data_IF_188666150963
#
_entry.id   IF_188666150963
#
_cell.length_a   1.000
_cell.length_b   1.000
_cell.length_c   1.000
_cell.angle_alpha   90.00
_cell.angle_beta   90.00
_cell.angle_gamma   90.00
#
_symmetry.space_group_name_H-M   'P 1'
#
loop_
_entity.id
_entity.type
_entity.pdbx_description
1 polymer ?
#
# COMPACT_ATOMS: atom_id res chain seq x y z
N UNK A 1 24.63 -14.42 13.66
CA UNK A 1 23.79 -13.27 13.81
C UNK A 1 23.01 -13.46 14.59
N UNK A 2 22.06 -13.31 15.75
CA UNK A 2 20.48 -13.72 16.05
C UNK A 2 19.51 -12.82 15.83
N UNK A 3 18.53 -13.27 15.32
CA UNK A 3 17.41 -12.40 14.92
C UNK A 3 17.21 -11.69 16.73
N UNK A 4 16.91 -10.45 16.62
CA UNK A 4 16.34 -9.71 17.98
C UNK A 4 14.86 -10.08 17.87
N UNK A 5 14.48 -10.03 18.81
CA UNK A 5 13.47 -9.63 19.16
C UNK A 5 12.55 -8.05 19.41
N UNK A 6 11.56 -7.90 18.79
CA UNK A 6 11.59 -6.37 18.59
C UNK A 6 10.77 -5.75 19.97
N UNK A 7 10.13 -6.54 20.98
CA UNK A 7 9.49 -6.55 22.25
C UNK A 7 10.78 -6.35 23.14
N UNK A 8 11.93 -6.61 22.60
CA UNK A 8 12.73 -6.17 23.99
C UNK A 8 13.42 -4.74 23.58
N UNK A 9 13.79 -4.01 22.40
CA UNK A 9 14.14 -3.33 22.06
C UNK A 9 12.44 -1.95 21.85
N UNK A 10 11.59 -2.29 21.98
CA UNK A 10 10.28 -1.51 21.97
C UNK A 10 10.25 -0.73 23.47
N UNK A 11 10.39 0.24 23.72
CA UNK A 11 9.90 1.51 24.25
C UNK A 11 8.62 1.63 24.31
N UNK A 12 7.78 2.41 25.35
CA UNK A 12 6.33 2.75 25.75
C UNK A 12 5.75 3.69 24.28
N UNK A 13 7.01 4.35 23.51
CA UNK A 13 6.16 4.69 22.84
C UNK A 13 6.16 4.31 21.38
N UNK A 14 6.99 2.87 21.10
CA UNK A 14 7.19 2.23 20.19
C UNK A 14 5.87 1.32 20.39
N UNK A 15 6.16 0.62 21.11
CA UNK A 15 4.58 -0.29 21.87
C UNK A 15 3.31 0.40 21.03
N UNK A 16 3.43 1.52 22.08
CA UNK A 16 2.36 2.57 21.28
C UNK A 16 1.83 2.85 19.70
N UNK A 17 2.53 2.92 18.82
CA UNK A 17 3.09 2.81 17.49
C UNK A 17 2.28 1.38 16.49
N UNK A 18 3.02 0.10 17.27
CA UNK A 18 2.84 -1.16 16.91
C UNK A 18 1.29 -1.65 17.25
N UNK A 19 0.56 -1.00 18.54
CA UNK A 19 -0.39 -1.23 18.60
C UNK A 19 -1.25 -0.33 17.95
N UNK A 20 -1.06 0.82 17.83
CA UNK A 20 -2.07 1.64 17.08
C UNK A 20 -2.04 1.24 15.99
N UNK A 21 -0.79 0.78 14.73
CA UNK A 21 -0.81 0.20 13.50
C UNK A 21 -1.71 -1.54 13.57
N UNK A 22 -1.49 -1.81 14.65
CA UNK A 22 -2.55 -3.17 14.36
C UNK A 22 -3.95 -3.17 14.78
N UNK A 23 -4.18 -1.58 15.48
CA UNK A 23 -5.83 -1.85 15.15
C UNK A 23 -6.57 -1.87 13.48
N UNK A 24 -5.57 -0.75 12.94
CA UNK A 24 -5.76 -0.63 11.18
C UNK A 24 -5.70 -1.61 10.24
N UNK A 25 -4.63 -2.17 10.88
CA UNK A 25 -4.56 -3.89 9.89
C UNK A 25 -5.95 -4.90 10.19
N UNK A 26 -6.40 -4.81 11.76
CA UNK A 26 -7.43 -5.54 12.19
C UNK A 26 -8.69 -5.08 11.54
N UNK A 27 -8.88 -3.76 11.31
CA UNK A 27 -10.06 -2.98 10.30
C UNK A 27 -9.92 -3.27 9.34
N UNK A 28 -8.73 -3.41 8.53
CA UNK A 28 -8.56 -3.77 7.02
C UNK A 28 -8.84 -5.16 6.77
N UNK A 29 -8.55 -6.47 7.45
CA UNK A 29 -8.82 -7.35 7.59
C UNK A 29 -10.62 -7.85 7.56
N UNK A 30 -10.97 -6.99 8.85
CA UNK A 30 -12.05 -7.21 8.95
C UNK A 30 -13.44 -7.05 8.10
N UNK A 31 -13.06 -5.55 6.92
CA UNK A 31 -13.51 -5.67 5.82
C UNK A 31 -13.29 -6.20 5.17
N UNK A 32 -11.69 -6.68 4.40
CA UNK A 32 -11.49 -7.35 3.28
C UNK A 32 -12.02 -8.80 3.34
N UNK A 33 -12.92 -9.11 3.28
CA UNK A 33 -13.04 -10.98 3.17
C UNK A 33 -12.96 -11.50 2.26
N UNK A 34 -12.94 -10.92 1.24
CA UNK A 34 -12.56 -11.09 -0.32
C UNK A 34 -11.97 -10.43 -1.27
N UNK A 35 -11.69 -11.31 -2.20
CA UNK A 35 -10.60 -10.32 -2.88
C UNK A 35 -10.93 -9.33 -3.43
N UNK A 36 -12.11 -8.88 -3.98
CA UNK A 36 -13.08 -7.87 -4.30
C UNK A 36 -12.92 -6.87 -3.19
N UNK A 37 -13.64 -7.54 -1.82
CA UNK A 37 -13.78 -6.15 -0.43
C UNK A 37 -12.43 -5.85 -0.18
N UNK A 38 -11.24 -6.47 -0.65
CA UNK A 38 -10.04 -5.86 -0.60
C UNK A 38 -9.57 -5.29 -1.52
N UNK A 39 -9.30 -5.50 -2.49
CA UNK A 39 -9.53 -4.37 -3.61
C UNK A 39 -10.56 -2.94 -3.74
N UNK A 40 -11.74 -2.84 -2.81
CA UNK A 40 -12.32 -2.04 -2.72
C UNK A 40 -11.93 -1.22 -2.10
N UNK A 41 -11.36 -1.64 -0.63
CA UNK A 41 -11.01 -0.71 0.31
C UNK A 41 -9.79 -0.73 0.10
N UNK A 42 -8.51 -1.20 -0.66
CA UNK A 42 -6.83 -0.86 -1.06
C UNK A 42 -7.22 0.89 -1.77
N UNK A 43 -8.46 0.84 -3.06
CA UNK A 43 -8.73 1.78 -4.18
C UNK A 43 -9.08 2.98 -3.04
N UNK A 44 -10.18 2.95 -1.83
CA UNK A 44 -10.53 3.82 -1.23
C UNK A 44 -9.33 4.47 -0.27
N UNK A 45 -8.70 3.47 -0.02
CA UNK A 45 -7.19 3.91 1.25
C UNK A 45 -6.60 4.95 0.04
N UNK A 46 -6.17 4.20 -1.21
CA UNK A 46 -5.26 4.39 -2.39
C UNK A 46 -5.60 6.16 -2.82
N UNK A 47 -6.88 6.26 -2.47
CA UNK A 47 -7.59 7.60 -3.60
C UNK A 47 -7.74 8.67 -2.13
N UNK A 48 -8.14 8.44 -1.08
CA UNK A 48 -7.06 9.07 0.24
C UNK A 48 -6.00 9.69 0.61
N UNK A 49 -5.14 9.09 0.07
CA UNK A 49 -3.82 9.30 0.06
C UNK A 49 -3.45 10.07 -1.50
N UNK A 50 -4.20 10.56 -2.17
CA UNK A 50 -3.94 11.35 -3.33
C UNK A 50 -3.86 10.76 -4.82
N UNK A 51 -3.78 9.11 -4.53
CA UNK A 51 -3.20 8.22 -5.88
C UNK A 51 -4.91 8.39 -6.63
N UNK A 52 -4.55 8.16 -8.28
CA UNK A 52 -5.51 8.21 -9.09
C UNK A 52 -5.74 7.11 -10.15
N UNK A 53 -6.76 6.64 -10.35
CA UNK A 53 -6.98 5.96 -11.71
C UNK A 53 -5.91 6.23 -12.35
N UNK A 54 -4.94 5.39 -13.01
CA UNK A 54 -3.85 5.38 -14.29
C UNK A 54 -4.95 5.67 -15.45
N UNK A 55 -6.10 5.04 -15.67
CA UNK A 55 -6.48 6.26 -17.06
C UNK A 55 -6.81 7.54 -16.90
N UNK A 56 -7.07 7.85 -15.57
CA UNK A 56 -6.87 9.67 -15.75
C UNK A 56 -5.97 10.55 -15.97
N UNK A 57 -5.09 9.91 -16.76
CA UNK A 57 -3.70 10.66 -16.69
C UNK A 57 -3.44 10.39 -18.47
N UNK A 58 -3.13 11.16 -19.14
CA UNK A 58 -2.62 11.21 -20.41
C UNK A 58 -1.07 11.17 -20.59
N UNK A 59 -0.48 11.87 -19.54
CA UNK A 59 0.98 11.31 -19.48
C UNK A 59 1.07 11.39 -18.25
N UNK A 60 2.36 10.84 -17.35
CA UNK A 60 3.03 10.73 -16.21
C UNK A 60 3.97 11.37 -15.61
N UNK A 61 4.28 12.02 -14.82
CA UNK A 61 5.19 12.34 -14.41
C UNK A 61 5.90 12.23 -12.82
N UNK A 62 7.21 12.11 -12.67
CA UNK A 62 7.95 12.16 -11.23
C UNK A 62 7.29 12.64 -10.02
N UNK A 63 6.78 11.70 -9.30
CA UNK A 63 5.33 12.09 -8.19
C UNK A 63 4.25 11.81 -8.59
N UNK A 64 3.73 11.67 -9.76
CA UNK A 64 2.40 10.95 -9.62
C UNK A 64 2.01 9.66 -8.71
N UNK A 65 1.16 9.65 -8.04
CA UNK A 65 0.21 8.61 -7.93
C UNK A 65 -0.59 8.05 -8.18
N UNK A 66 -0.24 7.05 -8.77
CA UNK A 66 -1.54 6.35 -9.91
C UNK A 66 -1.83 5.06 -9.67
N UNK A 67 -3.05 4.13 -9.47
CA UNK A 67 -3.27 2.93 -9.46
C UNK A 67 -4.20 2.54 -10.52
N UNK A 68 -4.07 1.05 -10.42
CA UNK A 68 -5.13 0.52 -11.73
C UNK A 68 -5.84 -1.27 -10.83
N UNK A 69 -6.87 -0.98 -11.37
CA UNK A 69 -7.51 -2.97 -10.80
C UNK A 69 -8.04 -3.56 -12.14
N UNK A 70 -7.87 -4.25 -12.11
CA UNK A 70 -8.08 -5.45 -12.57
C UNK A 70 -9.79 -6.53 -12.18
N UNK A 71 -10.37 -5.99 -13.11
CA UNK A 71 -11.87 -6.96 -13.22
C UNK A 71 -12.12 -6.51 -12.04
N UNK A 72 -11.94 -5.86 -11.11
CA UNK A 72 -12.01 -5.70 -9.61
C UNK A 72 -11.49 -6.79 -8.59
N UNK A 73 -10.32 -7.25 -9.01
CA UNK A 73 -9.75 -8.25 -7.99
C UNK A 73 -7.86 -8.64 -7.92
N UNK A 74 -8.25 -7.38 -8.79
CA UNK A 74 -6.54 -7.20 -8.27
C UNK A 74 -6.29 -5.59 -8.13
N UNK A 75 -5.29 -5.24 -7.58
CA UNK A 75 -5.06 -4.02 -6.96
C UNK A 75 -3.29 -3.62 -7.36
N UNK A 76 -3.05 -2.34 -8.33
CA UNK A 76 -1.92 -1.97 -8.30
C UNK A 76 -1.47 -0.41 -8.44
N UNK A 77 -0.79 -0.14 -6.99
CA UNK A 77 -0.55 1.20 -7.22
C UNK A 77 0.86 1.34 -7.33
N UNK A 78 1.55 2.41 -7.79
CA UNK A 78 2.78 3.00 -8.37
C UNK A 78 2.88 4.97 -7.59
N UNK A 79 3.91 5.09 -6.93
CA UNK A 79 4.49 6.05 -7.30
C UNK A 79 5.35 6.43 -8.14
N UNK A 80 5.72 7.41 -9.30
CA UNK A 80 6.59 7.63 -10.74
C UNK A 80 7.64 7.75 -10.46
N UNK A 81 8.70 7.37 -10.56
CA UNK A 81 10.08 7.81 -9.85
C UNK A 81 10.80 8.79 -10.82
N UNK A 82 11.91 9.42 -10.99
CA UNK A 82 12.42 10.11 -11.61
C UNK A 82 13.40 9.89 -12.65
N UNK A 83 13.67 8.53 -12.61
CA UNK A 83 14.47 7.65 -13.12
C UNK A 83 13.42 6.81 -14.80
N UNK A 84 13.89 6.61 -16.09
CA UNK A 84 13.10 5.95 -16.81
C UNK A 84 12.61 4.44 -16.23
N UNK A 85 11.82 3.63 -16.58
CA UNK A 85 10.85 2.71 -15.98
C UNK A 85 11.60 1.55 -16.72
N UNK A 86 12.84 2.22 -17.47
CA UNK A 86 13.74 0.85 -18.55
C UNK A 86 14.61 0.58 -17.48
N UNK A 87 14.99 1.19 -16.47
CA UNK A 87 16.10 0.82 -15.34
C UNK A 87 15.70 0.81 -14.35
N UNK A 88 14.15 -0.15 -14.23
CA UNK A 88 13.85 -1.00 -12.97
C UNK A 88 13.22 -0.24 -12.12
N UNK A 89 12.41 -1.15 -11.39
CA UNK A 89 11.40 -0.56 -10.45
C UNK A 89 11.64 -1.49 -9.48
N UNK A 90 11.23 -0.60 -8.16
CA UNK A 90 10.91 -1.63 -6.92
C UNK A 90 9.86 -2.29 -6.68
N UNK A 91 9.51 -3.84 -6.83
CA UNK A 91 8.03 -4.36 -6.85
C UNK A 91 7.56 -4.81 -5.63
N UNK A 92 6.53 -4.69 -5.12
CA UNK A 92 6.67 -5.39 -3.53
C UNK A 92 5.07 -6.11 -4.09
N UNK A 93 4.51 -7.24 -4.25
CA UNK A 93 3.71 -8.41 -4.52
C UNK A 93 3.11 -9.18 -3.45
N UNK A 94 1.73 -9.29 -3.03
CA UNK A 94 1.01 -10.13 -2.51
C UNK A 94 -0.09 -10.75 -2.94
N UNK A 95 -0.79 -11.76 -2.03
CA UNK A 95 -2.25 -12.30 -2.76
C UNK A 95 -3.13 -12.82 -1.67
#
# INVERSE_FOLDING_TARGET
MYAKNIWLDADQAKEKEIHDFGEGYKAFLSYGKTERLVVEEAVRMAEEEGFKPLSSYQELKPGDKVYATNKGKNFLAAVIGKRSLEEGSRILGAH
#
